data_IF_675996935064
#
_entry.id   IF_675996935064
#
_cell.length_a   1.000
_cell.length_b   1.000
_cell.length_c   1.000
_cell.angle_alpha   90.00
_cell.angle_beta   90.00
_cell.angle_gamma   90.00
#
_symmetry.space_group_name_H-M   'P 1'
#
loop_
_entity.id
_entity.type
_entity.pdbx_description
1 polymer ?
#
# COMPACT_ATOMS: atom_id res chain seq x y z
N UNK A 1 2.92 -13.16 -15.14
CA UNK A 1 2.32 -13.38 -14.17
C UNK A 1 0.60 -13.13 -15.05
N UNK A 2 -0.18 -13.06 -14.33
CA UNK A 2 -1.66 -13.26 -14.91
C UNK A 2 -2.98 -12.69 -13.19
N UNK A 3 -3.81 -12.32 -14.19
CA UNK A 3 -4.77 -11.85 -12.88
C UNK A 3 -5.78 -11.81 -13.15
N UNK A 4 -7.00 -11.83 -12.94
CA UNK A 4 -8.77 -12.65 -13.48
C UNK A 4 -9.40 -11.72 -12.58
N UNK A 5 -10.42 -9.93 -12.63
CA UNK A 5 -11.31 -9.76 -12.25
C UNK A 5 -12.35 -10.00 -12.40
N UNK A 6 -13.32 -9.52 -11.96
CA UNK A 6 -15.28 -9.79 -11.78
C UNK A 6 -15.52 -10.35 -14.06
N UNK A 7 -14.60 -8.92 -14.52
CA UNK A 7 -14.82 -8.93 -15.75
C UNK A 7 -13.88 -8.33 -17.05
N UNK A 8 -12.58 -9.15 -16.36
CA UNK A 8 -11.79 -8.32 -17.22
C UNK A 8 -10.22 -9.34 -16.55
N UNK A 9 -9.36 -8.99 -17.41
CA UNK A 9 -8.24 -10.13 -17.07
C UNK A 9 -6.92 -8.96 -17.28
N UNK A 10 -5.77 -9.01 -16.88
CA UNK A 10 -4.66 -9.05 -16.57
C UNK A 10 -3.56 -9.91 -17.57
N UNK A 11 -2.13 -9.94 -17.89
CA UNK A 11 -0.90 -10.50 -17.90
C UNK A 11 -0.27 -9.80 -18.06
N UNK A 12 1.01 -9.99 -17.17
CA UNK A 12 2.50 -9.72 -17.48
C UNK A 12 3.19 -10.81 -18.11
N UNK A 13 3.96 -9.96 -19.11
CA UNK A 13 5.11 -10.50 -19.74
C UNK A 13 6.16 -10.60 -19.20
N UNK A 14 7.23 -11.73 -19.61
CA UNK A 14 8.63 -11.66 -19.21
C UNK A 14 9.48 -10.37 -19.20
N UNK A 15 8.99 -9.61 -20.12
CA UNK A 15 9.94 -8.32 -20.31
C UNK A 15 9.42 -6.87 -19.10
N UNK A 16 7.90 -7.57 -18.61
CA UNK A 16 7.69 -6.66 -17.98
C UNK A 16 6.33 -5.61 -18.35
N UNK A 17 5.86 -5.88 -19.53
CA UNK A 17 4.79 -5.22 -20.13
C UNK A 17 3.82 -6.02 -19.74
N UNK A 18 2.51 -5.26 -19.69
CA UNK A 18 1.49 -5.63 -18.92
C UNK A 18 0.16 -5.22 -20.13
N UNK A 19 -0.93 -6.49 -20.77
CA UNK A 19 -1.87 -6.66 -20.85
C UNK A 19 -3.19 -6.47 -20.76
N UNK A 20 -4.02 -5.50 -20.57
CA UNK A 20 -5.02 -6.19 -20.09
C UNK A 20 -6.42 -6.11 -21.39
N UNK A 21 -7.07 -6.33 -21.10
CA UNK A 21 -8.96 -6.81 -21.66
C UNK A 21 -9.76 -7.39 -20.72
N UNK A 22 -11.39 -7.40 -22.13
CA UNK A 22 -12.48 -7.84 -21.01
C UNK A 22 -13.43 -6.39 -20.85
N UNK A 23 -13.84 -6.34 -20.08
CA UNK A 23 -14.75 -5.04 -19.74
C UNK A 23 -13.80 -3.82 -18.99
N UNK A 24 -14.08 -2.72 -19.16
CA UNK A 24 -13.45 -1.79 -19.75
C UNK A 24 -14.31 -0.36 -18.63
N UNK A 25 -15.79 -0.41 -18.59
CA UNK A 25 -16.54 0.51 -18.48
C UNK A 25 -16.30 1.52 -16.81
N UNK A 26 -15.47 0.75 -16.13
CA UNK A 26 -14.65 1.60 -15.06
C UNK A 26 -13.12 2.23 -15.31
N UNK A 27 -13.03 1.93 -16.37
CA UNK A 27 -11.54 2.38 -17.04
C UNK A 27 -10.76 1.71 -16.18
N UNK A 28 -10.82 0.18 -15.71
CA UNK A 28 -10.25 -0.65 -15.30
C UNK A 28 -8.90 -1.75 -16.16
N UNK A 29 -9.11 -1.30 -17.56
CA UNK A 29 -8.12 -1.80 -18.53
C UNK A 29 -6.98 -0.92 -18.37
N UNK A 30 -6.75 0.61 -18.17
CA UNK A 30 -5.83 1.28 -17.82
C UNK A 30 -5.49 2.31 -19.62
N UNK A 31 -6.21 2.02 -20.52
CA UNK A 31 -5.56 2.42 -21.30
C UNK A 31 -6.28 4.15 -21.72
N UNK A 32 -6.47 4.79 -21.08
CA UNK A 32 -6.85 6.13 -21.11
C UNK A 32 -8.33 6.64 -21.41
N UNK A 33 -8.94 5.00 -21.44
CA UNK A 33 -10.83 5.41 -21.87
C UNK A 33 -11.62 4.23 -21.00
N UNK A 34 -12.93 4.59 -21.06
CA UNK A 34 -14.01 3.63 -20.49
C UNK A 34 -14.01 2.16 -21.40
N UNK A 35 -13.23 2.26 -21.97
CA UNK A 35 -14.11 0.98 -23.35
C UNK A 35 -13.70 -0.34 -22.91
N UNK A 36 -14.28 -1.58 -23.28
CA UNK A 36 -14.18 -2.81 -22.96
C UNK A 36 -13.30 -3.33 -24.50
N UNK A 37 -12.17 -4.11 -24.48
CA UNK A 37 -11.40 -4.74 -25.41
C UNK A 37 -11.41 -6.12 -25.64
N UNK A 38 -11.51 -7.06 -26.48
CA UNK A 38 -11.99 -8.02 -26.61
C UNK A 38 -10.65 -9.24 -26.86
N UNK A 39 -9.68 -8.15 -26.89
CA UNK A 39 -8.57 -8.79 -27.32
C UNK A 39 -7.37 -8.53 -26.21
N UNK A 40 -6.34 -8.93 -25.46
CA UNK A 40 -5.36 -8.43 -24.93
C UNK A 40 -4.47 -7.55 -25.78
N UNK A 41 -4.57 -6.43 -24.84
CA UNK A 41 -3.91 -5.11 -25.57
C UNK A 41 -2.72 -4.11 -24.36
N UNK A 42 -1.49 -3.97 -25.39
CA UNK A 42 -1.04 -3.30 -24.23
C UNK A 42 -0.68 -1.86 -23.55
N UNK A 43 -0.66 -2.15 -22.34
CA UNK A 43 -0.48 -0.61 -21.78
C UNK A 43 0.36 -0.05 -21.21
N UNK A 44 0.13 1.31 -22.99
CA UNK A 44 1.32 2.18 -22.75
C UNK A 44 1.83 3.06 -21.59
N UNK A 45 0.95 2.72 -20.88
CA UNK A 45 0.66 3.99 -19.95
C UNK A 45 1.66 3.20 -18.53
N UNK A 46 2.01 2.55 -18.89
CA UNK A 46 2.88 1.66 -17.68
C UNK A 46 4.50 1.37 -18.56
N UNK A 47 5.58 1.55 -17.68
CA UNK A 47 6.69 1.28 -17.86
C UNK A 47 7.03 -0.58 -18.07
N UNK A 48 7.79 -0.88 -19.03
CA UNK A 48 8.08 -2.27 -18.38
C UNK A 48 9.24 -3.03 -17.72
N UNK A 49 8.51 -2.90 -16.51
CA UNK A 49 9.24 -3.64 -15.27
C UNK A 49 7.72 -3.90 -13.88
N UNK A 50 6.99 -3.85 -14.75
CA UNK A 50 5.61 -4.44 -13.80
C UNK A 50 6.40 -6.18 -13.59
N UNK A 51 6.32 -6.12 -12.04
CA UNK A 51 6.42 -7.51 -11.66
C UNK A 51 4.93 -8.66 -11.53
N UNK A 52 4.46 -7.92 -10.93
CA UNK A 52 2.93 -8.12 -10.66
C UNK A 52 1.67 -7.70 -10.65
N UNK A 53 0.66 -8.32 -11.00
CA UNK A 53 -0.71 -7.67 -11.23
C UNK A 53 -1.88 -8.47 -10.25
N UNK A 54 -2.80 -7.55 -9.75
CA UNK A 54 -3.83 -8.02 -9.47
C UNK A 54 -4.84 -7.43 -9.99
N UNK A 55 -6.48 -7.93 -9.91
CA UNK A 55 -7.80 -7.39 -10.40
C UNK A 55 -8.75 -7.89 -9.55
N UNK A 56 -9.62 -6.72 -9.24
CA UNK A 56 -10.77 -6.75 -8.49
C UNK A 56 -11.71 -6.87 -9.47
N UNK A 57 -13.00 -6.15 -8.38
CA UNK A 57 -14.19 -6.25 -9.32
C UNK A 57 -14.58 -5.42 -10.48
N UNK A 58 -13.92 -4.22 -10.31
CA UNK A 58 -13.71 -3.58 -11.18
C UNK A 58 -12.46 -2.67 -11.22
N UNK A 59 -11.55 -2.72 -10.87
CA UNK A 59 -9.99 -1.72 -10.57
C UNK A 59 -8.81 -3.06 -10.40
N UNK A 60 -7.98 -2.98 -10.80
CA UNK A 60 -6.63 -3.27 -11.23
C UNK A 60 -5.53 -2.86 -10.67
N UNK A 61 -4.62 -3.35 -10.15
CA UNK A 61 -3.19 -2.71 -9.04
C UNK A 61 -2.19 -3.24 -9.80
N UNK A 62 -0.74 -2.35 -10.18
CA UNK A 62 0.47 -3.24 -10.54
C UNK A 62 1.27 -2.57 -10.02
N UNK A 63 2.41 -3.84 -9.44
CA UNK A 63 3.27 -3.49 -9.02
C UNK A 63 4.18 -3.52 -9.81
N UNK A 64 5.32 -2.60 -9.69
CA UNK A 64 6.02 -1.95 -11.04
C UNK A 64 7.64 -2.05 -9.72
N UNK A 65 8.87 -1.90 -10.64
CA UNK A 65 10.07 -2.30 -9.73
C UNK A 65 10.87 -1.10 -10.27
N UNK A 66 10.78 0.17 -9.50
CA UNK A 66 11.48 1.48 -9.03
C UNK A 66 12.52 0.89 -10.33
N UNK A 67 12.73 2.55 -10.94
CA UNK A 67 14.03 2.08 -11.96
C UNK A 67 15.60 3.17 -11.44
N UNK A 68 15.41 3.07 -9.71
CA UNK A 68 16.12 3.76 -9.23
C UNK A 68 16.73 2.75 -7.87
N UNK A 69 17.66 1.97 -7.94
CA UNK A 69 18.04 0.92 -6.61
C UNK A 69 17.25 0.29 -6.34
N UNK A 70 18.10 -1.36 -5.64
CA UNK A 70 17.37 -2.02 -5.20
C UNK A 70 16.26 -1.77 -4.18
N UNK A 71 15.11 -2.25 -4.36
CA UNK A 71 14.06 -2.86 -3.00
C UNK A 71 13.09 -1.44 -2.87
N UNK A 72 13.03 -0.64 -4.29
CA UNK A 72 11.94 0.34 -4.18
C UNK A 72 11.33 -0.27 -4.98
N UNK A 73 9.84 0.17 -4.84
CA UNK A 73 8.51 -0.76 -6.14
C UNK A 73 7.59 0.35 -5.76
N UNK A 74 6.85 0.79 -7.36
CA UNK A 74 5.66 1.59 -6.82
C UNK A 74 5.06 0.87 -7.06
N UNK A 75 4.01 1.42 -6.59
CA UNK A 75 2.45 1.04 -7.05
C UNK A 75 1.53 1.90 -7.57
N UNK A 76 0.91 1.01 -8.91
CA UNK A 76 0.24 1.88 -9.55
C UNK A 76 -1.36 1.25 -9.57
N UNK A 77 -2.71 1.82 -9.85
CA UNK A 77 -4.02 1.84 -9.55
C UNK A 77 -4.80 2.51 -10.94
N UNK A 78 -5.69 1.61 -11.59
CA UNK A 78 -7.06 2.16 -12.56
C UNK A 78 -8.27 1.33 -12.03
N UNK A 79 -9.12 2.28 -11.69
CA UNK A 79 -10.51 1.71 -12.42
C UNK A 79 -11.41 2.64 -11.75
N UNK A 80 -12.42 1.77 -11.30
CA UNK A 80 -13.38 2.40 -10.29
C UNK A 80 -13.11 2.40 -8.89
N UNK A 81 -13.09 3.64 -8.42
CA UNK A 81 -13.05 4.37 -7.18
C UNK A 81 -13.88 4.84 -6.22
N UNK A 82 -14.90 4.95 -6.66
CA UNK A 82 -16.34 5.20 -5.47
C UNK A 82 -16.19 4.87 -4.43
N UNK A 83 -15.28 3.65 -4.01
CA UNK A 83 -15.71 3.27 -2.37
C UNK A 83 -13.72 3.66 -1.97
N UNK A 84 -12.97 4.24 -3.07
CA UNK A 84 -11.48 4.46 -2.24
C UNK A 84 -10.37 3.40 -2.97
N UNK A 85 -11.08 2.20 -3.42
CA UNK A 85 -10.35 1.09 -4.03
C UNK A 85 -8.74 1.26 -4.63
N UNK A 86 -8.52 2.77 -4.89
CA UNK A 86 -7.42 2.70 -5.60
C UNK A 86 -6.59 3.61 -4.68
N UNK A 87 -7.16 3.59 -3.81
CA UNK A 87 -6.19 3.89 -2.28
C UNK A 87 -5.32 5.46 -2.65
N UNK A 88 -5.95 6.14 -3.76
CA UNK A 88 -5.46 7.83 -4.26
C UNK A 88 -5.52 8.67 -3.13
N UNK A 89 -6.55 8.20 -1.59
CA UNK A 89 -7.31 9.40 -1.25
C UNK A 89 -7.79 10.49 -2.10
N UNK A 90 -8.65 9.96 -3.10
CA UNK A 90 -9.94 10.26 -3.29
C UNK A 90 -10.81 9.52 -3.70
N UNK A 91 -12.06 9.81 -4.36
CA UNK A 91 -13.14 8.91 -4.42
C UNK A 91 -13.62 8.28 -6.28
N UNK A 92 -12.04 9.30 -6.79
CA UNK A 92 -12.34 9.68 -8.23
C UNK A 92 -11.95 8.35 -9.10
N UNK A 93 -12.75 7.80 -10.21
CA UNK A 93 -12.36 6.45 -10.68
C UNK A 93 -11.01 7.05 -11.71
N UNK A 94 -9.93 6.20 -12.74
CA UNK A 94 -8.92 6.47 -13.27
C UNK A 94 -9.09 5.42 -14.41
N UNK A 95 -8.76 5.95 -15.01
CA UNK A 95 -8.81 4.99 -16.83
C UNK A 95 -7.38 5.06 -17.09
N UNK A 96 -6.78 6.21 -16.57
CA UNK A 96 -4.96 5.59 -16.58
C UNK A 96 -4.49 4.85 -15.20
N UNK A 97 -3.11 4.54 -15.38
CA UNK A 97 -2.82 4.08 -14.60
C UNK A 97 -1.72 4.96 -13.41
N UNK A 98 -2.76 5.22 -11.87
CA UNK A 98 -2.58 6.15 -11.52
C UNK A 98 -1.19 6.39 -10.36
N UNK A 99 -0.50 6.51 -9.97
CA UNK A 99 0.72 6.38 -8.91
C UNK A 99 -0.17 6.38 -8.02
N UNK A 100 0.16 5.49 -6.50
CA UNK A 100 0.05 5.23 -5.28
C UNK A 100 1.74 5.79 -4.94
N UNK A 101 1.51 6.71 -3.56
CA UNK A 101 2.80 7.13 -3.13
C UNK A 101 2.83 5.96 -1.73
N UNK A 102 3.62 4.93 -1.90
CA UNK A 102 4.18 4.51 -0.26
C UNK A 102 5.07 4.38 -0.24
N UNK A 103 5.59 4.86 0.71
CA UNK A 103 7.41 4.68 1.07
C UNK A 103 7.58 3.40 2.11
N UNK A 104 7.18 2.43 1.67
CA UNK A 104 7.26 0.90 1.37
C UNK A 104 8.06 -0.30 -0.10
N UNK A 105 8.56 -1.08 0.26
CA UNK A 105 8.42 -2.35 -0.44
C UNK A 105 7.46 -3.26 -0.76
N UNK A 106 6.93 -3.07 -1.56
CA UNK A 106 5.52 -3.80 -1.83
C UNK A 106 6.06 -5.31 -2.41
N UNK A 107 5.32 -6.28 -1.43
CA UNK A 107 5.83 -8.14 -1.79
C UNK A 107 4.61 -8.14 -2.56
N UNK A 108 3.14 -8.07 -2.18
CA UNK A 108 2.64 -8.54 -2.84
C UNK A 108 1.16 -7.52 -2.82
N UNK A 109 0.20 -7.81 -3.69
CA UNK A 109 -1.20 -7.36 -3.54
C UNK A 109 -2.40 -8.55 -4.00
N UNK A 110 -3.17 -7.90 -2.95
CA UNK A 110 -4.75 -8.95 -3.50
C UNK A 110 -5.90 -7.75 -3.39
N UNK A 111 -6.74 -8.03 -4.59
CA UNK A 111 -8.35 -7.02 -4.61
C UNK A 111 -9.24 -8.13 -4.23
N UNK A 112 -10.05 -7.29 -4.18
CA UNK A 112 -11.68 -7.95 -4.01
C UNK A 112 -12.18 -7.34 -4.78
N UNK A 113 -13.40 -7.80 -4.33
CA UNK A 113 -14.80 -6.60 -5.36
C UNK A 113 -14.52 -5.17 -5.27
N UNK A 114 -14.83 -4.47 -4.34
CA UNK A 114 -14.31 -2.79 -3.44
C UNK A 114 -13.23 -2.68 -2.93
N UNK A 115 -11.88 -3.58 -2.45
CA UNK A 115 -11.30 -3.11 -1.50
C UNK A 115 -9.68 -3.60 -1.88
N UNK A 116 -8.85 -3.14 -1.87
CA UNK A 116 -7.82 -3.54 -1.68
C UNK A 116 -6.95 -3.57 -0.76
N UNK A 117 -5.95 -4.49 -1.04
CA UNK A 117 -4.90 -5.09 -0.05
C UNK A 117 -3.45 -4.98 -0.24
N UNK A 118 -2.59 -4.55 0.37
CA UNK A 118 -1.24 -4.50 0.11
C UNK A 118 -0.32 -5.15 1.14
N UNK A 119 0.90 -6.11 0.94
CA UNK A 119 1.70 -6.33 1.63
C UNK A 119 3.14 -5.31 1.12
N UNK A 120 3.49 -5.02 2.52
CA UNK A 120 4.71 -4.17 2.19
C UNK A 120 5.74 -4.86 3.17
N UNK A 121 6.97 -4.17 3.16
CA UNK A 121 8.18 -3.95 3.98
C UNK A 121 8.31 -2.55 4.31
N UNK A 122 8.35 -2.13 5.32
CA UNK A 122 8.49 -1.41 5.68
C UNK A 122 10.31 -0.62 4.98
N UNK A 123 10.87 0.18 4.76
CA UNK A 123 12.45 0.45 4.46
C UNK A 123 13.13 0.79 5.64
N UNK A 124 14.17 0.42 5.73
CA UNK A 124 14.73 0.63 7.03
C UNK A 124 14.23 1.71 7.81
N UNK A 125 14.59 2.61 6.70
CA UNK A 125 14.80 4.14 7.43
C UNK A 125 13.41 5.01 7.93
N UNK A 126 12.23 3.71 7.29
CA UNK A 126 11.31 4.16 7.76
C UNK A 126 10.49 3.15 9.26
N UNK A 127 11.80 2.32 9.29
CA UNK A 127 11.52 1.78 10.81
C UNK A 127 12.28 2.03 11.65
N UNK A 128 13.10 2.49 11.22
CA UNK A 128 14.11 3.51 12.24
C UNK A 128 13.45 4.73 12.92
N UNK A 129 12.87 5.17 12.24
CA UNK A 129 11.78 6.24 12.31
C UNK A 129 10.53 5.83 13.36
N UNK A 130 10.12 5.12 12.91
CA UNK A 130 8.74 4.82 13.73
C UNK A 130 9.32 4.13 15.37
N UNK A 131 10.56 3.43 15.55
CA UNK A 131 10.72 3.17 16.58
C UNK A 131 11.64 4.74 17.30
N UNK A 132 12.25 5.52 16.72
CA UNK A 132 12.74 6.44 17.07
C UNK A 132 11.18 7.39 17.85
N UNK A 133 10.20 7.30 17.27
CA UNK A 133 8.89 7.79 17.49
C UNK A 133 7.76 6.77 18.94
N UNK A 134 8.45 5.33 18.96
CA UNK A 134 7.77 5.25 19.84
C UNK A 134 8.35 5.32 20.91
N UNK A 135 9.48 5.18 21.11
CA UNK A 135 10.45 5.50 22.29
C UNK A 135 10.46 7.09 22.59
N UNK A 136 9.93 7.70 21.92
CA UNK A 136 9.57 9.36 21.94
C UNK A 136 8.43 9.15 22.99
N UNK A 137 7.41 8.55 22.46
CA UNK A 137 5.91 8.43 22.99
C UNK A 137 6.37 7.56 24.36
N UNK A 138 7.07 6.95 24.31
CA UNK A 138 7.09 6.14 25.89
C UNK A 138 7.87 6.91 26.62
N UNK A 139 9.07 7.70 26.22
CA UNK A 139 9.91 8.68 27.49
C UNK A 139 8.86 9.81 27.92
N UNK A 140 7.77 10.49 26.97
CA UNK A 140 6.81 11.76 27.05
C UNK A 140 5.59 10.78 28.27
N UNK A 141 5.15 9.32 27.86
CA UNK A 141 4.35 8.83 29.17
C UNK A 141 4.69 8.76 30.50
N UNK A 142 6.68 8.06 30.07
CA UNK A 142 6.91 7.65 31.54
C UNK A 142 6.94 9.84 32.41
N UNK A 143 7.63 10.62 31.59
CA UNK A 143 7.73 11.96 32.29
C UNK A 143 6.32 12.26 32.68
N UNK A 144 4.99 12.38 32.03
CA UNK A 144 3.95 12.43 32.80
C UNK A 144 3.65 11.75 33.72
N UNK A 145 3.66 10.35 33.72
CA UNK A 145 3.73 9.49 35.03
C UNK A 145 4.66 9.65 36.27
N UNK A 146 5.48 10.14 35.98
CA UNK A 146 6.75 10.61 37.18
C UNK A 146 6.12 12.13 37.38
N UNK A 147 5.89 12.90 36.69
CA UNK A 147 4.86 14.24 37.15
C UNK A 147 3.94 13.88 37.95
N UNK A 148 2.88 13.03 37.87
CA UNK A 148 1.56 12.62 38.49
C UNK A 148 1.71 11.76 39.75
N UNK A 149 2.87 11.12 39.80
CA UNK A 149 3.22 10.26 40.83
C UNK A 149 4.05 10.92 42.47
N UNK A 150 4.81 11.98 42.11
CA UNK A 150 5.34 12.56 42.60
C UNK A 150 4.70 13.73 43.10
N UNK A 151 3.81 14.22 42.81
CA UNK A 151 2.32 14.97 43.21
C UNK A 151 1.36 14.37 44.19
N UNK A 152 1.24 12.50 44.04
CA UNK A 152 0.50 12.08 45.24
C UNK A 152 0.93 11.34 46.10
N UNK A 153 2.55 11.19 46.11
CA UNK A 153 3.68 10.72 47.05
C UNK A 153 3.10 9.49 46.65
N UNK A 154 2.54 8.46 46.12
CA UNK A 154 2.22 6.88 45.97
C UNK A 154 3.38 6.26 44.70
N UNK A 155 4.68 5.87 44.86
CA UNK A 155 5.97 5.36 44.64
C UNK A 155 5.75 4.34 44.44
N UNK A 156 4.57 3.17 44.76
CA UNK A 156 4.23 1.78 44.26
C UNK A 156 3.58 1.60 42.95
N UNK A 157 2.72 2.43 42.27
CA UNK A 157 2.05 2.94 41.22
C UNK A 157 3.10 3.04 40.37
N UNK A 158 4.36 4.19 40.58
CA UNK A 158 5.16 4.58 39.34
C UNK A 158 5.91 3.44 39.21
N UNK A 159 6.61 2.49 40.19
CA UNK A 159 7.23 1.34 40.25
C UNK A 159 6.84 0.45 38.93
N UNK A 160 5.44 0.11 39.25
CA UNK A 160 4.77 -0.61 38.72
C UNK A 160 4.62 -0.55 37.12
N UNK A 161 4.08 1.00 37.04
CA UNK A 161 4.41 1.28 35.81
C UNK A 161 5.13 1.85 35.02
N UNK A 162 6.76 1.97 35.71
CA UNK A 162 7.85 2.12 34.78
C UNK A 162 8.40 0.64 34.57
N UNK A 163 7.82 -0.05 34.89
CA UNK A 163 8.42 -1.88 34.75
C UNK A 163 7.58 -2.14 33.38
N UNK A 164 6.49 -2.06 33.43
CA UNK A 164 5.61 -2.12 32.67
C UNK A 164 6.01 -1.54 31.06
N UNK A 165 6.63 -0.04 31.23
CA UNK A 165 6.99 0.46 30.20
C UNK A 165 8.58 -0.14 29.58
N UNK A 166 9.08 -0.41 30.59
CA UNK A 166 10.44 -1.21 30.46
C UNK A 166 10.26 -2.86 29.41
N UNK A 167 9.30 -3.25 29.72
CA UNK A 167 8.89 -4.41 29.13
C UNK A 167 8.64 -4.66 28.05
N UNK A 168 7.80 -3.45 27.45
CA UNK A 168 7.29 -2.37 26.04
C UNK A 168 8.37 -2.37 25.42
N UNK A 169 9.46 -1.33 25.68
CA UNK A 169 11.03 -1.43 24.86
C UNK A 169 11.53 -2.67 24.88
N UNK A 170 11.55 -3.56 25.40
CA UNK A 170 12.78 -4.94 24.92
C UNK A 170 12.30 -5.38 24.32
N UNK A 171 11.11 -5.57 23.29
CA UNK A 171 10.30 -6.08 22.21
C UNK A 171 10.53 -5.02 20.88
#
# INVERSE_FOLDING_TARGET
RIACGYRHSAAVGVDGSVFTWGWGGHGQLGHGDWKGLQRPQLVQALPRRVRDVACGGSHTLFVVDAAAGPGKTALHACGRNDDGQLGLGTAESACLPALISLDADIKCCALGWAHSLVIAESTPEVRARSTLLSQRTVSESLRRAASESVTRGDLDAFFAFFMNCLLQLMV
#
